data_IF_215002246418
#
_entry.id   IF_215002246418
#
_cell.length_a   1.000
_cell.length_b   1.000
_cell.length_c   1.000
_cell.angle_alpha   90.00
_cell.angle_beta   90.00
_cell.angle_gamma   90.00
#
_symmetry.space_group_name_H-M   'P 1'
#
loop_
_entity.id
_entity.type
_entity.pdbx_description
1 polymer ?
#
# COMPACT_ATOMS: atom_id res chain seq x y z
N UNK A 1 -16.07 9.66 1.61
CA UNK A 1 -16.37 8.49 0.67
C UNK A 1 -14.92 8.77 -0.44
N UNK A 2 -14.27 7.33 -0.04
CA UNK A 2 -12.91 7.42 -1.03
C UNK A 2 -12.91 7.99 -1.96
N UNK A 3 -13.61 7.81 -3.08
CA UNK A 3 -13.44 8.38 -4.40
C UNK A 3 -13.73 9.71 -4.54
N UNK A 4 -14.45 10.31 -3.92
CA UNK A 4 -14.56 11.98 -3.61
C UNK A 4 -13.31 12.64 -3.52
N UNK A 5 -12.59 11.71 -2.08
CA UNK A 5 -11.69 12.52 -1.85
C UNK A 5 -10.33 12.59 -2.56
N UNK A 6 -10.32 11.35 -3.17
CA UNK A 6 -9.44 10.94 -3.98
C UNK A 6 -9.37 12.35 -5.25
N UNK A 7 -10.47 12.46 -5.52
CA UNK A 7 -10.82 13.33 -7.00
C UNK A 7 -10.62 14.66 -6.60
N UNK A 8 -11.09 15.27 -4.82
CA UNK A 8 -10.55 16.54 -5.17
C UNK A 8 -8.89 16.27 -4.48
N UNK A 9 -8.30 15.56 -4.21
CA UNK A 9 -6.82 15.77 -3.68
C UNK A 9 -6.26 15.60 -5.17
N UNK A 10 -6.81 15.16 -6.38
CA UNK A 10 -6.06 15.19 -8.15
C UNK A 10 -6.24 16.54 -8.29
N UNK A 11 -7.34 17.48 -7.96
CA UNK A 11 -7.69 18.64 -8.32
C UNK A 11 -6.52 19.49 -8.20
N UNK A 12 -5.62 19.50 -7.21
CA UNK A 12 -4.62 20.28 -6.74
C UNK A 12 -2.89 20.38 -7.74
N UNK A 13 -3.64 18.87 -8.20
CA UNK A 13 -2.07 18.56 -9.26
C UNK A 13 -1.10 18.04 -8.95
N UNK A 14 -1.28 17.43 -7.55
CA UNK A 14 -0.03 16.79 -6.87
C UNK A 14 1.01 15.72 -7.30
N UNK A 15 1.89 16.33 -6.92
CA UNK A 15 3.34 14.88 -6.63
C UNK A 15 3.11 14.04 -6.12
N UNK A 16 2.69 13.88 -5.06
CA UNK A 16 2.90 12.48 -4.63
C UNK A 16 1.25 12.63 -3.57
N UNK A 17 0.45 11.57 -3.27
CA UNK A 17 -0.68 11.25 -3.15
C UNK A 17 -0.32 10.63 -2.06
N UNK A 18 -1.12 10.68 -0.82
CA UNK A 18 -0.86 9.67 0.87
C UNK A 18 -2.89 9.01 0.97
N UNK A 19 -2.35 7.88 0.69
CA UNK A 19 -3.65 7.16 1.30
C UNK A 19 -2.80 6.61 2.53
N UNK A 20 -3.92 6.77 3.33
CA UNK A 20 -3.92 6.15 4.83
C UNK A 20 -4.93 5.43 5.20
N UNK A 21 -4.49 3.95 5.10
CA UNK A 21 -5.21 2.90 5.15
C UNK A 21 -7.03 3.13 3.94
N UNK A 22 -6.64 2.89 2.73
CA UNK A 22 -7.68 3.71 2.09
C UNK A 22 -8.88 2.95 1.95
N UNK A 23 -9.05 1.38 2.30
CA UNK A 23 -9.76 0.84 2.06
C UNK A 23 -10.53 0.21 3.35
N UNK A 24 -10.00 0.56 4.43
CA UNK A 24 -10.19 -0.09 5.85
C UNK A 24 -11.73 -0.35 6.29
N UNK A 25 -12.68 0.89 5.59
CA UNK A 25 -13.96 0.61 6.09
C UNK A 25 -14.79 0.50 4.59
N UNK A 26 -14.31 -0.17 3.16
CA UNK A 26 -14.73 -0.67 2.46
C UNK A 26 -15.23 -2.34 2.20
N UNK A 27 -16.26 -2.58 1.61
CA UNK A 27 -16.72 -4.02 1.15
C UNK A 27 -15.50 -4.46 0.02
N UNK A 28 -15.44 -5.76 -0.15
CA UNK A 28 -14.82 -6.34 -1.53
C UNK A 28 -14.69 -5.38 -2.46
N UNK A 29 -16.47 -5.42 -2.64
CA UNK A 29 -16.43 -4.63 -4.16
C UNK A 29 -15.81 -3.41 -4.67
N UNK A 30 -15.99 -2.51 -3.15
CA UNK A 30 -15.61 -1.06 -3.22
C UNK A 30 -13.91 -0.73 -3.25
N UNK A 31 -13.50 -1.86 -2.41
CA UNK A 31 -12.15 -2.10 -2.00
C UNK A 31 -11.10 -2.23 -3.18
N UNK A 32 -11.72 -3.53 -4.46
CA UNK A 32 -11.40 -3.62 -5.82
C UNK A 32 -11.23 -2.20 -6.83
N UNK A 33 -12.24 -1.51 -6.34
CA UNK A 33 -13.10 -0.15 -7.62
C UNK A 33 -11.73 0.35 -6.88
N UNK A 34 -11.32 0.65 -5.45
CA UNK A 34 -10.18 1.65 -4.99
C UNK A 34 -9.20 1.16 -5.61
N UNK A 35 -8.42 0.22 -5.51
CA UNK A 35 -7.22 -0.70 -6.16
C UNK A 35 -7.36 -0.50 -7.37
N UNK A 36 -8.26 -0.52 -8.11
CA UNK A 36 -8.03 -0.25 -9.55
C UNK A 36 -7.62 1.06 -10.18
N UNK A 37 -8.47 2.35 -9.12
CA UNK A 37 -8.22 3.29 -9.26
C UNK A 37 -6.29 3.60 -9.16
N UNK A 38 -6.37 3.64 -7.89
CA UNK A 38 -4.43 3.17 -7.30
C UNK A 38 -3.51 2.58 -9.07
N UNK A 39 -3.66 1.66 -9.62
CA UNK A 39 -3.17 0.94 -10.32
C UNK A 39 -3.50 2.32 -11.77
N UNK A 40 -4.31 2.45 -12.31
CA UNK A 40 -4.59 3.24 -13.00
C UNK A 40 -3.74 4.76 -12.36
N UNK A 41 -3.54 5.43 -11.40
CA UNK A 41 -3.41 6.23 -10.86
C UNK A 41 -1.62 6.60 -10.33
N UNK A 42 -0.86 5.34 -10.54
CA UNK A 42 0.62 5.57 -10.49
C UNK A 42 1.29 5.95 -11.10
N UNK A 43 0.72 5.52 -12.79
CA UNK A 43 1.48 6.20 -13.93
C UNK A 43 1.92 8.02 -13.82
N UNK A 44 0.93 8.13 -13.12
CA UNK A 44 0.83 10.02 -13.30
C UNK A 44 1.16 10.47 -12.20
N UNK A 45 1.16 10.08 -10.87
CA UNK A 45 1.45 10.62 -9.47
C UNK A 45 2.29 9.14 -8.60
N UNK A 46 2.84 9.78 -7.84
CA UNK A 46 3.98 8.93 -6.93
C UNK A 46 2.80 8.61 -5.92
N UNK A 47 2.70 7.77 -5.39
CA UNK A 47 1.74 6.91 -4.58
C UNK A 47 2.25 6.08 -3.14
N UNK A 48 1.94 6.80 -2.00
CA UNK A 48 2.43 6.74 -0.80
C UNK A 48 1.25 5.85 0.26
N UNK A 49 1.26 5.12 0.33
CA UNK A 49 0.06 3.74 1.09
C UNK A 49 0.58 3.88 2.49
N UNK A 50 -0.34 3.83 3.55
CA UNK A 50 -0.20 3.22 5.04
C UNK A 50 -1.16 2.43 5.05
N UNK A 51 -0.57 1.19 5.07
CA UNK A 51 -1.77 0.16 5.46
C UNK A 51 -1.64 -1.14 6.48
N UNK A 52 -2.48 -1.44 7.07
CA UNK A 52 -1.84 -2.82 7.88
C UNK A 52 -2.59 -4.07 7.27
N UNK A 53 -3.01 -3.69 5.90
CA UNK A 53 -3.45 -4.82 4.87
C UNK A 53 -2.44 -5.74 4.06
N UNK A 54 -1.52 -6.51 4.97
CA UNK A 54 -0.50 -6.94 3.88
C UNK A 54 -0.92 -7.59 2.74
N UNK A 55 -2.33 -7.80 2.01
CA UNK A 55 -2.66 -8.48 0.95
C UNK A 55 -2.65 -7.22 -0.16
N UNK A 56 -3.21 -6.24 0.41
CA UNK A 56 -3.93 -4.94 -0.46
C UNK A 56 -2.04 -4.22 -0.65
N UNK A 57 -1.25 -4.55 0.16
CA UNK A 57 0.17 -4.01 0.01
C UNK A 57 0.73 -4.93 -1.47
N UNK A 58 0.13 -5.68 -0.78
CA UNK A 58 1.43 -7.11 -1.95
C UNK A 58 0.06 -6.70 -3.30
N UNK A 59 -0.31 -6.75 -3.40
CA UNK A 59 -1.26 -6.33 -4.85
C UNK A 59 -1.11 -4.78 -5.30
N UNK A 60 -0.99 -4.29 -4.58
CA UNK A 60 -1.36 -2.70 -5.12
C UNK A 60 0.62 -1.59 -5.07
N UNK A 61 1.46 -2.14 -4.67
CA UNK A 61 2.58 -1.74 -4.79
C UNK A 61 3.53 -2.13 -5.43
N UNK A 62 4.38 -1.06 -5.87
CA UNK A 62 5.82 -1.52 -6.29
C UNK A 62 7.02 -1.78 -5.31
N UNK A 63 7.17 -1.16 -4.63
CA UNK A 63 7.46 -0.64 -3.48
C UNK A 63 7.11 -1.18 -2.09
N UNK A 64 7.51 -1.64 -0.76
CA UNK A 64 7.39 -1.84 0.03
C UNK A 64 8.00 -1.39 1.17
N UNK A 65 7.87 -0.85 2.06
CA UNK A 65 8.78 -0.56 3.22
C UNK A 65 8.20 -0.90 4.67
N UNK A 66 8.76 -2.12 5.06
CA UNK A 66 7.75 -2.73 6.73
C UNK A 66 8.36 -1.77 7.71
N UNK A 67 7.46 -1.08 8.76
CA UNK A 67 8.14 -0.51 9.71
C UNK A 67 7.38 -1.13 11.36
N UNK A 68 8.57 -1.40 11.86
CA UNK A 68 7.62 -1.44 13.09
C UNK A 68 8.62 -0.72 14.36
N UNK A 69 7.55 -0.32 15.59
CA UNK A 69 7.86 1.02 16.48
C UNK A 69 8.30 1.84 16.34
N UNK A 70 8.33 2.95 14.51
CA UNK A 70 8.71 4.16 14.71
C UNK A 70 10.17 3.40 13.74
N UNK A 71 10.68 1.93 13.41
CA UNK A 71 11.88 1.83 12.90
C UNK A 71 11.62 1.61 11.26
N UNK A 72 12.71 1.90 10.60
CA UNK A 72 12.48 0.87 9.20
C UNK A 72 13.37 -0.41 9.14
N UNK A 73 12.61 -1.70 8.88
CA UNK A 73 13.15 -3.00 9.66
C UNK A 73 13.51 -3.03 7.94
N UNK A 74 12.53 -2.78 6.73
CA UNK A 74 13.17 -3.54 5.39
C UNK A 74 12.63 -2.56 4.42
N UNK A 75 13.15 -2.40 3.03
CA UNK A 75 12.65 -1.56 2.17
C UNK A 75 12.96 -2.24 0.81
N UNK A 76 12.35 -2.07 -0.21
CA UNK A 76 12.63 -3.33 -1.76
C UNK A 76 11.56 -3.21 -2.29
N UNK A 77 11.89 -3.99 -3.48
CA UNK A 77 10.70 -4.36 -4.39
C UNK A 77 9.69 -5.18 -3.52
N UNK A 78 8.49 -4.65 -3.76
CA UNK A 78 7.35 -5.16 -3.27
C UNK A 78 8.08 -6.99 -3.15
N UNK A 79 7.84 -7.39 -4.15
CA UNK A 79 8.25 -8.86 -4.39
C UNK A 79 8.88 -9.44 -3.54
N UNK A 80 10.55 -8.55 -3.60
CA UNK A 80 10.98 -8.83 -2.46
C UNK A 80 11.09 -9.21 -1.08
N UNK A 81 10.36 -8.21 -0.57
CA UNK A 81 9.80 -7.82 0.67
C UNK A 81 8.96 -9.09 1.40
N UNK A 82 8.12 -9.69 0.19
CA UNK A 82 7.17 -10.14 0.73
C UNK A 82 7.87 -11.76 0.38
N UNK A 83 8.41 -12.00 -0.63
CA UNK A 83 9.06 -13.35 -0.99
C UNK A 83 10.26 -13.88 -0.71
N UNK A 84 11.09 -12.65 -1.02
CA UNK A 84 12.73 -13.11 -0.47
C UNK A 84 12.80 -11.93 0.77
N UNK A 85 12.66 -11.93 1.61
CA UNK A 85 12.91 -10.50 2.74
C UNK A 85 14.36 -10.69 2.90
N UNK A 86 15.44 -9.89 3.02
CA UNK A 86 16.66 -10.06 3.90
C UNK A 86 16.29 -9.99 5.37
N UNK A 87 15.52 -9.58 6.51
CA UNK A 87 15.38 -9.42 7.88
C UNK A 87 14.57 -10.50 8.40
N UNK A 88 15.03 -11.46 9.45
CA UNK A 88 14.00 -12.57 9.84
C UNK A 88 12.60 -11.54 10.41
N UNK A 89 13.18 -10.42 10.90
CA UNK A 89 12.02 -9.79 11.54
C UNK A 89 10.90 -9.32 10.41
N UNK A 90 11.14 -9.61 9.26
CA UNK A 90 10.23 -8.93 8.20
C UNK A 90 9.48 -10.52 7.76
N UNK A 91 10.49 -11.60 7.53
CA UNK A 91 10.10 -12.88 7.46
C UNK A 91 9.12 -13.30 8.56
N UNK A 92 8.98 -12.96 9.63
CA UNK A 92 8.27 -13.37 10.80
C UNK A 92 7.00 -12.62 10.61
N UNK A 93 7.20 -11.34 10.44
CA UNK A 93 6.23 -10.99 10.17
C UNK A 93 4.76 -11.08 9.03
N UNK A 94 5.65 -11.51 7.80
CA UNK A 94 5.06 -12.13 6.60
C UNK A 94 4.38 -13.31 6.96
N UNK A 95 5.25 -14.27 7.47
CA UNK A 95 4.80 -15.93 7.38
C UNK A 95 3.36 -15.66 8.22
N UNK A 96 3.81 -14.82 9.84
CA UNK A 96 2.76 -14.99 10.77
C UNK A 96 1.48 -14.20 10.35
N UNK A 97 1.15 -13.55 9.12
CA UNK A 97 0.38 -13.11 8.71
C UNK A 97 -0.49 -13.97 7.44
N UNK A 98 0.19 -14.33 6.71
CA UNK A 98 0.06 -15.20 5.50
C UNK A 98 -0.10 -16.62 5.44
N UNK A 99 0.54 -16.98 6.26
CA UNK A 99 0.61 -18.19 6.63
C UNK A 99 -0.24 -18.88 8.23
#
# INVERSE_FOLDING_TARGET
>A
QQRLCIARALATEPEILLFDEPTSALDPIATASIEELIHQLKDKVTILIVTHNMQQAARVSDFTAYMYLGDLIEYGWTDDVFFRPRHKQTEDYITGRFG
#
